data_IF_368649241544
#
_entry.id   IF_368649241544
#
_cell.length_a   1.000
_cell.length_b   1.000
_cell.length_c   1.000
_cell.angle_alpha   90.00
_cell.angle_beta   90.00
_cell.angle_gamma   90.00
#
_symmetry.space_group_name_H-M   'P 1'
#
loop_
_entity.id
_entity.type
_entity.pdbx_description
1 polymer ?
#
# COMPACT_ATOMS: atom_id res chain seq x y z
N UNK A 1 -25.40 -9.21 -5.40
CA UNK A 1 -24.79 -9.63 -6.50
C UNK A 1 -23.95 -10.52 -6.72
N UNK A 2 -22.96 -10.60 -6.47
CA UNK A 2 -22.05 -12.21 -6.46
C UNK A 2 -22.24 -12.76 -5.13
N UNK A 3 -22.26 -12.52 -4.08
CA UNK A 3 -22.33 -13.57 -2.93
C UNK A 3 -23.65 -13.97 -3.28
N UNK A 4 -24.69 -13.47 -3.99
CA UNK A 4 -26.03 -14.30 -3.75
C UNK A 4 -26.27 -14.81 -5.29
N UNK A 5 -24.88 -14.83 -5.91
CA UNK A 5 -24.82 -15.77 -7.15
C UNK A 5 -24.15 -17.08 -6.91
N UNK A 6 -22.83 -16.60 -6.51
CA UNK A 6 -22.04 -17.67 -6.23
C UNK A 6 -21.21 -18.29 -4.50
N UNK A 7 -21.96 -17.62 -3.91
CA UNK A 7 -22.66 -17.75 -2.11
C UNK A 7 -22.28 -17.22 -1.49
N UNK A 8 -22.49 -17.15 -0.03
CA UNK A 8 -21.36 -16.49 0.75
C UNK A 8 -20.23 -16.38 0.96
N UNK A 9 -19.27 -17.15 1.00
CA UNK A 9 -18.26 -17.59 0.94
C UNK A 9 -17.30 -16.54 -0.03
N UNK A 10 -17.94 -16.68 -1.56
CA UNK A 10 -17.07 -15.72 -2.54
C UNK A 10 -16.47 -14.37 -1.44
N UNK A 11 -15.08 -14.11 -2.36
CA UNK A 11 -14.51 -13.35 -1.93
C UNK A 11 -13.66 -12.43 -3.14
N UNK A 12 -13.59 -11.17 -3.23
CA UNK A 12 -12.88 -10.76 -4.71
C UNK A 12 -11.63 -10.84 -4.91
N UNK A 13 -10.71 -12.28 -3.72
CA UNK A 13 -9.47 -12.48 -4.16
C UNK A 13 -9.65 -13.69 -5.51
N UNK A 14 -10.95 -13.81 -5.47
CA UNK A 14 -11.61 -15.39 -6.36
C UNK A 14 -11.79 -14.64 -8.01
N UNK A 15 -11.87 -13.34 -8.48
CA UNK A 15 -12.55 -12.86 -9.16
C UNK A 15 -11.30 -12.08 -10.03
N UNK A 16 -10.43 -11.50 -8.82
CA UNK A 16 -9.51 -10.75 -9.32
C UNK A 16 -8.03 -11.50 -9.74
N UNK A 17 -7.35 -11.11 -10.70
CA UNK A 17 -6.10 -11.76 -10.94
C UNK A 17 -5.20 -11.17 -9.85
N UNK A 18 -5.38 -9.91 -10.15
CA UNK A 18 -4.10 -8.81 -9.86
C UNK A 18 -5.29 -7.51 -8.21
N UNK A 19 -4.55 -7.38 -7.22
CA UNK A 19 -5.12 -6.20 -6.17
C UNK A 19 -4.05 -5.42 -6.32
N UNK A 20 -4.22 -4.35 -6.53
CA UNK A 20 -3.05 -2.94 -6.23
C UNK A 20 -3.57 -2.07 -5.31
N UNK A 21 -2.62 -1.64 -4.65
CA UNK A 21 -2.88 -0.71 -3.12
C UNK A 21 -1.87 0.01 -2.96
N UNK A 22 -1.80 1.59 -2.95
CA UNK A 22 -1.40 2.27 -2.10
C UNK A 22 -1.74 2.78 -1.06
N UNK A 23 -0.52 3.17 -0.28
CA UNK A 23 -1.22 3.45 1.44
C UNK A 23 -2.47 2.66 2.19
N UNK A 24 -3.47 3.34 2.51
CA UNK A 24 -4.47 2.46 3.27
C UNK A 24 -4.86 1.88 2.59
N UNK A 25 -4.98 1.69 0.72
CA UNK A 25 -5.39 0.89 -0.15
C UNK A 25 -4.30 -0.25 -0.36
N UNK A 26 -3.19 -0.70 0.20
CA UNK A 26 -2.62 -1.62 0.43
C UNK A 26 -2.75 -2.41 2.00
N UNK A 27 -3.10 -1.71 2.41
CA UNK A 27 -3.45 -2.28 4.15
C UNK A 27 -4.70 -3.37 3.56
N UNK A 28 -5.68 -2.85 2.73
CA UNK A 28 -6.98 -3.53 2.08
C UNK A 28 -6.81 -4.40 1.25
N UNK A 29 -5.64 -4.02 0.02
CA UNK A 29 -5.16 -5.42 -0.53
C UNK A 29 -4.68 -6.29 0.41
N UNK A 30 -3.57 -6.52 1.42
CA UNK A 30 -3.28 -7.43 2.51
C UNK A 30 -4.40 -8.01 3.01
N UNK A 31 -5.33 -7.21 3.74
CA UNK A 31 -6.20 -7.78 4.68
C UNK A 31 -7.11 -8.68 3.18
N UNK A 32 -7.50 -8.48 1.89
CA UNK A 32 -8.01 -9.27 1.05
C UNK A 32 -7.68 -10.39 0.27
N UNK A 33 -5.99 -10.27 0.15
CA UNK A 33 -5.34 -11.75 -0.26
C UNK A 33 -4.50 -12.18 0.61
N UNK A 34 -4.10 -11.70 1.68
CA UNK A 34 -3.49 -13.01 3.09
C UNK A 34 -4.60 -13.74 3.31
N UNK A 35 -3.70 -15.45 3.34
CA UNK A 35 -4.67 -16.18 3.40
C UNK A 35 -4.86 -16.49 4.80
N UNK A 36 -5.74 -17.25 5.67
CA UNK A 36 -6.16 -17.90 6.55
C UNK A 36 -6.15 -18.81 6.89
N UNK A 37 -5.63 -19.39 8.27
CA UNK A 37 -5.90 -20.65 8.18
C UNK A 37 -6.69 -21.95 7.45
N UNK A 38 -7.83 -21.45 6.73
CA UNK A 38 -8.77 -22.31 6.07
C UNK A 38 -8.08 -21.64 4.56
N UNK A 39 -7.27 -21.26 4.07
CA UNK A 39 -6.63 -20.68 3.20
C UNK A 39 -7.58 -19.87 1.98
N UNK A 40 -7.97 -18.93 3.01
CA UNK A 40 -9.26 -17.69 2.37
C UNK A 40 -8.74 -16.92 2.79
N UNK A 41 -9.11 -15.51 1.98
CA UNK A 41 -9.10 -14.32 2.52
C UNK A 41 -9.08 -13.97 4.25
N UNK A 42 -7.97 -13.22 4.51
CA UNK A 42 -8.21 -12.65 6.23
C UNK A 42 -9.87 -12.10 6.22
N UNK A 43 -9.71 -11.07 5.55
CA UNK A 43 -11.44 -10.43 5.67
C UNK A 43 -11.96 -10.37 4.46
N UNK A 44 -13.25 -10.17 4.74
CA UNK A 44 -13.79 -9.72 3.19
C UNK A 44 -14.49 -8.31 3.44
N UNK A 45 -14.81 -8.29 2.05
CA UNK A 45 -14.60 -6.79 1.23
C UNK A 45 -15.90 -5.85 2.39
N UNK A 46 -16.91 -6.70 3.39
CA UNK A 46 -17.57 -5.95 3.98
C UNK A 46 -17.37 -5.78 5.48
N UNK A 47 -15.86 -6.56 6.11
CA UNK A 47 -15.62 -6.43 7.21
C UNK A 47 -14.53 -4.93 7.41
N UNK A 48 -14.28 -4.52 6.13
CA UNK A 48 -13.12 -3.38 6.08
C UNK A 48 -13.58 -2.19 6.63
N UNK A 49 -14.36 -1.98 6.37
CA UNK A 49 -15.30 -0.56 6.78
C UNK A 49 -15.55 -0.74 8.36
N UNK A 50 -16.40 -1.68 9.34
CA UNK A 50 -16.12 -1.74 10.33
C UNK A 50 -14.49 -2.05 10.86
N UNK A 51 -13.54 -2.58 10.20
CA UNK A 51 -12.11 -2.70 10.73
C UNK A 51 -11.51 -0.59 10.69
N UNK A 52 -11.91 -0.44 9.80
CA UNK A 52 -11.14 1.53 9.72
C UNK A 52 -11.79 1.79 10.80
N UNK A 53 -13.80 1.61 10.85
CA UNK A 53 -14.78 2.88 11.81
C UNK A 53 -14.12 2.66 13.40
N UNK A 54 -13.21 1.18 13.64
CA UNK A 54 -12.89 0.69 14.80
C UNK A 54 -11.19 1.16 15.36
N UNK A 55 -10.45 1.25 14.34
CA UNK A 55 -9.07 1.62 14.46
C UNK A 55 -8.67 3.16 13.92
N UNK A 56 -9.19 4.04 13.11
CA UNK A 56 -8.82 5.11 12.47
C UNK A 56 -8.76 5.93 13.84
N UNK A 57 -9.64 5.74 14.70
CA UNK A 57 -9.49 7.27 15.98
C UNK A 57 -8.42 6.71 16.94
N UNK A 58 -7.76 5.41 16.84
CA UNK A 58 -6.83 4.92 18.02
C UNK A 58 -5.75 4.92 16.63
N UNK A 59 -5.51 5.00 15.70
CA UNK A 59 -4.38 5.66 14.67
C UNK A 59 -4.11 7.09 14.43
N UNK A 60 -5.13 7.58 14.57
CA UNK A 60 -5.31 9.52 14.42
C UNK A 60 -5.71 9.95 15.85
N UNK A 61 -5.43 9.75 16.77
CA UNK A 61 -6.03 10.46 17.98
C UNK A 61 -6.18 11.78 17.92
N UNK A 62 -7.27 12.26 17.88
CA UNK A 62 -7.68 13.71 17.56
C UNK A 62 -7.93 14.24 19.10
N UNK A 63 -6.28 15.16 19.54
CA UNK A 63 -6.14 15.44 20.93
C UNK A 63 -7.32 16.71 20.66
N UNK A 64 -8.60 16.75 21.23
CA UNK A 64 -9.38 17.91 21.49
C UNK A 64 -8.86 18.85 22.88
N UNK A 65 -8.94 20.39 22.77
CA UNK A 65 -8.44 21.19 23.61
C UNK A 65 -7.30 21.63 23.78
N UNK A 66 -6.95 22.89 25.20
CA UNK A 66 -5.87 23.25 24.66
C UNK A 66 -4.71 22.32 24.34
N UNK A 67 -4.70 21.07 25.55
CA UNK A 67 -3.26 20.48 25.11
C UNK A 67 -3.27 20.21 23.63
N UNK A 68 -3.97 19.92 23.00
CA UNK A 68 -4.22 19.64 21.47
C UNK A 68 -3.48 21.25 20.52
N UNK A 69 -3.50 22.13 21.19
CA UNK A 69 -2.49 23.32 20.52
C UNK A 69 -1.76 24.06 20.49
N UNK A 70 -1.09 23.25 22.07
CA UNK A 70 0.20 23.12 22.44
C UNK A 70 1.31 21.81 21.86
N UNK A 71 0.55 20.53 21.72
CA UNK A 71 1.07 19.63 21.46
C UNK A 71 1.43 19.87 19.49
N UNK A 72 0.55 20.31 19.16
CA UNK A 72 0.42 20.48 17.69
C UNK A 72 1.41 21.67 17.33
N UNK A 73 1.49 22.97 17.66
CA UNK A 73 2.73 23.30 17.57
C UNK A 73 4.29 23.05 18.53
N UNK A 74 4.67 22.44 19.38
CA UNK A 74 5.67 21.76 19.54
C UNK A 74 6.17 20.72 18.78
N UNK A 75 5.10 19.75 18.39
CA UNK A 75 5.35 18.94 17.33
C UNK A 75 5.79 18.49 15.94
N UNK A 76 5.10 20.39 15.35
CA UNK A 76 5.70 20.74 14.08
C UNK A 76 7.20 21.28 13.75
N UNK A 77 7.91 21.15 14.92
CA UNK A 77 8.98 21.10 14.70
C UNK A 77 10.16 20.07 14.99
N UNK A 78 8.82 18.46 15.92
CA UNK A 78 9.84 17.86 16.27
C UNK A 78 9.41 16.52 15.51
N UNK A 79 9.26 15.80 14.56
CA UNK A 79 8.95 14.32 14.17
C UNK A 79 7.81 14.33 13.62
N UNK A 80 7.06 13.40 13.25
CA UNK A 80 5.86 12.97 12.68
C UNK A 80 4.80 13.35 13.22
N UNK A 81 3.62 13.78 12.97
CA UNK A 81 2.38 13.96 13.54
C UNK A 81 1.82 13.09 14.39
N UNK A 82 1.98 11.82 13.73
CA UNK A 82 1.37 10.20 14.34
C UNK A 82 3.22 9.82 14.86
N UNK A 83 2.81 8.63 16.09
CA UNK A 83 4.21 7.71 15.83
C UNK A 83 3.97 6.50 15.53
N UNK A 84 3.23 6.07 14.34
CA UNK A 84 2.56 4.77 13.94
C UNK A 84 2.71 3.49 14.60
N UNK A 85 3.26 3.24 16.10
CA UNK A 85 3.14 2.57 17.63
C UNK A 85 1.93 1.08 17.11
N UNK A 86 0.71 2.24 17.44
CA UNK A 86 -0.47 1.53 17.25
C UNK A 86 -0.97 1.35 15.87
N UNK A 87 -0.67 1.82 14.62
CA UNK A 87 -1.10 1.04 13.46
C UNK A 87 -0.15 -0.31 13.09
N UNK A 88 1.05 0.12 13.31
CA UNK A 88 2.22 -1.11 13.36
C UNK A 88 1.57 -2.30 14.18
N UNK A 89 0.93 -2.17 15.25
CA UNK A 89 0.82 -3.06 16.20
C UNK A 89 -0.57 -3.72 15.38
N UNK A 90 -1.37 -3.09 15.14
CA UNK A 90 -2.38 -4.10 14.62
C UNK A 90 -2.23 -4.48 13.06
N UNK A 91 -1.53 -3.72 12.39
CA UNK A 91 -1.14 -4.34 10.86
C UNK A 91 -0.26 -5.48 10.91
N UNK A 92 0.37 -6.17 12.15
CA UNK A 92 1.29 -7.06 12.58
C UNK A 92 0.39 -7.98 13.32
N UNK A 93 -0.61 -7.49 14.23
CA UNK A 93 -1.88 -8.28 14.89
C UNK A 93 -2.33 -9.00 13.91
N UNK A 94 -3.11 -8.18 12.51
CA UNK A 94 -3.66 -8.76 11.55
C UNK A 94 -2.59 -9.62 10.76
N UNK A 95 -1.68 -9.32 10.18
CA UNK A 95 -1.20 -9.92 9.03
C UNK A 95 -0.16 -11.05 9.49
N UNK A 96 0.11 -10.66 10.98
CA UNK A 96 1.09 -11.61 11.06
C UNK A 96 2.00 -12.12 10.66
N UNK A 97 2.98 -13.34 10.71
CA UNK A 97 4.11 -13.40 9.47
C UNK A 97 4.10 -13.88 7.97
N UNK A 98 3.51 -13.32 7.54
CA UNK A 98 2.10 -13.50 6.09
C UNK A 98 2.98 -12.71 5.36
N UNK A 99 3.60 -13.45 4.15
CA UNK A 99 5.26 -13.18 3.35
C UNK A 99 3.79 -13.09 1.92
N UNK A 100 4.61 -12.21 1.52
CA UNK A 100 4.38 -11.22 -0.23
C UNK A 100 3.87 -12.72 -0.98
N UNK A 101 4.54 -13.71 -1.23
CA UNK A 101 4.30 -14.81 -2.08
C UNK A 101 3.17 -15.78 -1.59
N UNK A 102 2.80 -15.71 -0.43
CA UNK A 102 1.61 -16.59 0.35
C UNK A 102 0.27 -15.38 -0.03
N UNK A 103 -0.09 -14.52 -0.82
CA UNK A 103 -0.85 -14.19 -1.14
C UNK A 103 -1.71 -14.70 -2.03
N UNK A 104 -3.48 -14.70 -1.86
CA UNK A 104 -4.27 -15.62 -2.61
C UNK A 104 -3.98 -14.98 -4.19
N UNK A 105 -4.20 -13.93 -4.44
CA UNK A 105 -3.54 -12.86 -5.28
C UNK A 105 -2.96 -12.53 -5.82
N UNK A 106 -2.81 -11.80 -6.68
CA UNK A 106 -1.64 -11.10 -6.92
C UNK A 106 -1.30 -9.81 -6.35
N UNK A 107 -0.56 -9.09 -5.76
CA UNK A 107 -0.52 -8.10 -4.95
C UNK A 107 0.21 -7.04 -5.36
N UNK A 108 -0.16 -5.96 -5.80
CA UNK A 108 1.21 -4.60 -6.35
C UNK A 108 0.99 -3.55 -5.17
N UNK A 109 2.36 -3.65 -4.48
CA UNK A 109 1.97 -2.70 -3.41
C UNK A 109 3.28 -1.36 -3.35
N UNK A 110 3.23 -0.29 -4.00
CA UNK A 110 4.12 0.32 -4.18
C UNK A 110 4.39 1.03 -3.14
N UNK A 111 6.03 1.49 -2.54
CA UNK A 111 6.73 2.16 -1.24
C UNK A 111 7.73 3.40 -2.32
N UNK A 112 8.09 3.98 -1.36
CA UNK A 112 9.68 4.41 -1.90
C UNK A 112 10.46 4.57 -1.18
N UNK A 113 11.91 3.98 -1.68
CA UNK A 113 12.75 4.18 -0.67
C UNK A 113 13.88 5.41 -0.93
N UNK A 114 13.51 6.04 0.78
CA UNK A 114 14.39 7.08 1.04
C UNK A 114 16.09 7.06 1.07
N UNK A 115 16.83 5.57 0.99
CA UNK A 115 18.04 5.91 1.32
C UNK A 115 18.35 5.91 -0.22
N UNK A 116 17.77 4.84 -1.09
CA UNK A 116 18.52 5.04 -2.71
C UNK A 116 17.36 5.67 -3.26
N UNK A 117 16.83 6.25 -3.25
CA UNK A 117 15.67 7.68 -3.84
C UNK A 117 15.26 7.02 -5.31
N UNK A 118 14.36 6.15 -5.25
CA UNK A 118 13.60 5.66 -6.13
C UNK A 118 12.26 4.64 -5.18
N UNK A 119 11.62 4.53 -6.34
CA UNK A 119 10.54 3.55 -5.85
C UNK A 119 10.93 2.06 -5.77
N UNK A 120 10.45 1.40 -4.67
CA UNK A 120 10.39 0.12 -4.63
C UNK A 120 8.97 -0.52 -4.65
N UNK A 121 8.67 -1.46 -5.44
CA UNK A 121 7.36 -2.36 -6.01
C UNK A 121 7.47 -3.62 -5.54
N UNK A 122 6.77 -3.62 -4.66
CA UNK A 122 6.35 -4.83 -4.08
C UNK A 122 5.12 -5.46 -4.58
N UNK A 123 5.68 -6.59 -5.14
CA UNK A 123 4.65 -7.42 -6.56
C UNK A 123 5.05 -8.80 -6.56
N UNK A 124 4.04 -9.44 -6.00
CA UNK A 124 4.09 -11.22 -5.81
C UNK A 124 4.36 -12.06 -7.47
N UNK A 125 4.78 -11.09 -8.66
CA UNK A 125 5.59 -11.03 -10.22
C UNK A 125 6.62 -11.14 -9.97
N UNK A 126 7.41 -9.89 -8.81
CA UNK A 126 8.79 -10.04 -9.16
C UNK A 126 9.46 -11.02 -8.03
N UNK A 127 8.64 -11.84 -7.18
CA UNK A 127 9.47 -12.50 -6.32
C UNK A 127 10.14 -13.59 -6.72
N UNK A 128 9.96 -14.06 -7.73
CA UNK A 128 9.90 -15.13 -8.52
C UNK A 128 11.42 -14.30 -8.57
N UNK A 129 11.76 -13.51 -9.13
CA UNK A 129 13.22 -13.14 -10.15
C UNK A 129 13.90 -12.19 -8.87
N UNK A 130 13.36 -11.87 -7.96
CA UNK A 130 13.97 -11.35 -6.66
C UNK A 130 13.45 -11.42 -5.66
N UNK A 131 14.07 -12.47 -4.89
CA UNK A 131 13.39 -12.94 -3.92
C UNK A 131 13.26 -12.52 -2.47
N UNK A 132 14.95 -11.55 -2.56
CA UNK A 132 15.01 -10.26 -1.42
C UNK A 132 13.48 -9.66 -0.88
N UNK A 133 12.22 -9.64 -2.58
CA UNK A 133 10.98 -8.45 -2.24
C UNK A 133 10.36 -9.57 -1.80
N UNK A 134 10.62 -10.41 -1.21
CA UNK A 134 9.15 -11.48 -0.55
C UNK A 134 9.34 -10.81 1.17
N UNK A 135 9.15 -9.82 1.22
CA UNK A 135 8.62 -9.49 2.60
C UNK A 135 7.73 -9.81 3.30
N UNK A 136 7.37 -9.59 4.66
CA UNK A 136 6.46 -9.76 5.47
C UNK A 136 5.06 -8.60 4.56
N UNK A 137 4.14 -8.79 4.83
CA UNK A 137 3.01 -8.39 4.24
C UNK A 137 3.20 -6.60 5.47
N UNK A 138 3.05 -7.26 6.74
CA UNK A 138 3.19 -6.59 7.74
C UNK A 138 3.70 -4.72 7.37
N UNK A 139 4.93 -5.74 6.94
CA UNK A 139 6.37 -4.40 6.50
C UNK A 139 5.99 -3.83 5.71
N UNK A 140 5.77 -4.41 4.53
CA UNK A 140 5.17 -3.23 3.20
C UNK A 140 4.05 -2.64 3.41
N UNK A 141 3.23 -2.85 4.00
CA UNK A 141 2.15 -1.92 4.28
C UNK A 141 2.32 -1.02 5.32
N UNK A 142 2.98 -1.13 6.35
CA UNK A 142 3.18 0.00 7.48
C UNK A 142 4.43 1.29 6.62
N UNK A 143 5.15 0.29 5.60
CA UNK A 143 5.88 1.26 5.22
C UNK A 143 5.43 2.29 3.95
N UNK A 144 4.30 1.65 2.83
CA UNK A 144 4.00 2.35 2.27
C UNK A 144 2.22 3.02 2.73
N UNK A 145 1.94 3.21 3.78
CA UNK A 145 1.54 3.82 5.18
C UNK A 145 1.92 5.01 5.24
N UNK A 146 3.72 5.03 5.76
CA UNK A 146 4.50 5.93 6.35
C UNK A 146 4.43 7.65 5.58
N UNK A 147 3.18 8.08 5.16
CA UNK A 147 2.89 9.36 4.59
C UNK A 147 4.22 10.14 5.16
N UNK A 148 4.66 11.09 4.63
CA UNK A 148 5.80 12.01 5.09
C UNK A 148 5.08 13.26 5.36
N UNK A 149 5.67 13.92 6.91
CA UNK A 149 4.80 14.63 7.70
C UNK A 149 3.94 13.94 8.64
N UNK A 150 3.35 12.75 8.41
CA UNK A 150 2.05 12.01 9.12
C UNK A 150 2.62 11.30 10.14
N UNK A 151 3.69 10.27 9.17
CA UNK A 151 4.12 8.88 10.09
C UNK A 151 5.84 8.74 10.00
N UNK A 152 6.68 8.24 10.95
CA UNK A 152 7.69 7.81 10.27
C UNK A 152 7.73 7.10 9.45
N UNK A 153 9.19 7.05 8.52
CA UNK A 153 9.04 6.03 7.67
C UNK A 153 9.51 4.67 8.25
N UNK A 154 9.57 3.42 7.40
CA UNK A 154 9.72 2.62 8.44
C UNK A 154 10.90 1.70 7.91
N UNK A 155 11.64 1.18 8.52
CA UNK A 155 12.94 0.58 8.49
C UNK A 155 12.97 -0.83 8.64
N UNK A 156 13.21 -1.95 8.08
CA UNK A 156 13.59 -3.48 8.46
C UNK A 156 14.12 -4.31 7.37
N UNK A 157 14.93 -5.42 7.46
CA UNK A 157 15.71 -5.76 6.60
C UNK A 157 15.28 -7.49 6.16
N UNK A 158 14.85 -7.74 5.44
CA UNK A 158 14.46 -9.22 4.69
C UNK A 158 15.18 -9.96 4.65
N UNK A 159 15.25 -11.22 4.45
CA UNK A 159 16.37 -12.45 4.23
C UNK A 159 15.97 -13.31 3.01
N UNK A 160 16.79 -14.20 2.19
CA UNK A 160 16.46 -14.85 1.06
C UNK A 160 16.46 -16.22 1.77
N UNK A 161 16.21 -17.30 0.91
CA UNK A 161 16.65 -18.71 1.34
C UNK A 161 18.13 -18.58 1.24
N UNK A 162 19.09 -18.27 0.36
CA UNK A 162 20.45 -18.37 0.29
C UNK A 162 20.83 -17.73 1.40
N UNK A 163 20.15 -16.97 2.00
CA UNK A 163 21.09 -15.84 3.26
C UNK A 163 21.48 -14.35 2.70
N UNK A 164 21.11 -14.52 1.74
CA UNK A 164 21.47 -12.65 1.25
C UNK A 164 19.94 -11.98 2.09
N UNK A 165 20.93 -10.85 2.67
CA UNK A 165 19.94 -9.55 3.23
C UNK A 165 20.10 -8.59 2.58
N UNK A 166 18.42 -7.86 2.34
CA UNK A 166 18.21 -6.77 1.80
C UNK A 166 17.61 -5.41 2.86
N UNK A 167 18.70 -4.26 3.15
CA UNK A 167 17.84 -3.26 3.83
C UNK A 167 16.61 -2.57 3.30
N UNK A 168 15.49 -2.56 3.85
CA UNK A 168 14.77 -1.60 3.32
C UNK A 168 14.28 -0.09 4.03
N UNK A 169 14.52 0.99 3.62
CA UNK A 169 14.32 2.31 4.06
C UNK A 169 13.10 3.11 3.44
N UNK A 170 11.86 2.61 4.25
CA UNK A 170 10.60 3.18 3.20
C UNK A 170 9.83 4.20 3.57
N UNK A 171 9.23 4.63 2.57
CA UNK A 171 8.21 5.51 3.28
C UNK A 171 6.67 5.50 2.27
N UNK A 172 5.18 5.89 2.43
CA UNK A 172 4.33 5.76 1.34
C UNK A 172 4.67 5.96 -0.26
N UNK A 173 4.04 4.75 -0.40
CA UNK A 173 4.02 4.66 -1.86
C UNK A 173 3.47 5.63 -2.98
N UNK A 174 2.30 6.41 -2.06
CA UNK A 174 2.33 8.07 -2.67
C UNK A 174 3.02 8.92 -2.90
N UNK A 175 4.03 8.88 -2.62
CA UNK A 175 5.18 9.57 -3.18
C UNK A 175 5.65 9.54 -4.18
N UNK A 176 5.36 7.64 -4.98
CA UNK A 176 5.80 7.11 -6.37
C UNK A 176 4.68 7.47 -7.06
N UNK A 177 3.98 6.86 -6.56
CA UNK A 177 2.39 6.38 -7.48
C UNK A 177 1.43 6.52 -6.61
N UNK A 178 1.04 7.71 -6.33
CA UNK A 178 -0.74 7.92 -5.98
C UNK A 178 -1.73 7.38 -6.43
N UNK A 179 -1.88 5.98 -8.01
CA UNK A 179 -2.70 5.81 -7.85
C UNK A 179 -2.28 4.61 -8.90
N UNK A 180 -1.93 3.03 -7.80
CA UNK A 180 -1.26 2.11 -8.54
C UNK A 180 -1.53 1.03 -9.55
N UNK A 181 -2.99 2.02 -10.48
CA UNK A 181 -3.29 1.39 -11.35
C UNK A 181 -2.76 0.81 -12.27
N UNK A 182 -1.94 1.84 -12.76
CA UNK A 182 -0.92 2.00 -13.99
C UNK A 182 0.31 1.24 -13.75
N UNK A 183 1.00 1.38 -12.29
CA UNK A 183 2.01 0.23 -11.88
C UNK A 183 1.52 -0.79 -11.83
N UNK A 184 0.10 -1.24 -11.43
CA UNK A 184 -0.30 -2.63 -11.67
C UNK A 184 -0.38 -3.06 -13.35
N UNK A 185 -1.16 -2.37 -14.20
CA UNK A 185 -0.89 -2.96 -15.24
C UNK A 185 0.59 -3.09 -15.95
N UNK A 186 1.23 -2.08 -15.64
CA UNK A 186 2.61 -2.13 -16.32
C UNK A 186 3.51 -3.24 -15.65
N UNK A 187 2.90 -4.07 -14.45
CA UNK A 187 3.67 -5.31 -13.37
C UNK A 187 3.06 -6.48 -14.44
N UNK A 188 1.58 -6.33 -15.24
CA UNK A 188 1.06 -7.66 -15.61
C UNK A 188 1.78 -7.36 -17.23
N UNK A 189 1.54 -6.55 -18.15
CA UNK A 189 2.17 -6.10 -19.46
C UNK A 189 3.54 -6.55 -19.20
N UNK A 190 4.51 -6.70 -18.04
CA UNK A 190 5.28 -7.21 -18.37
C UNK A 190 5.89 -8.49 -17.72
N UNK A 191 4.61 -9.04 -17.50
CA UNK A 191 4.64 -10.77 -17.40
C UNK A 191 4.22 -10.85 -18.27
N UNK A 192 3.19 -10.74 -19.00
CA UNK A 192 2.69 -11.01 -20.28
C UNK A 192 3.98 -10.83 -21.66
N UNK A 193 4.67 -10.32 -21.56
CA UNK A 193 5.68 -10.18 -22.50
C UNK A 193 6.91 -11.01 -22.19
N UNK A 194 7.03 -11.47 -20.80
CA UNK A 194 8.12 -12.56 -20.41
C UNK A 194 7.31 -13.78 -20.69
N UNK A 195 6.33 -13.98 -21.18
CA UNK A 195 5.39 -15.08 -21.46
C UNK A 195 5.10 -15.65 -20.58
N UNK A 196 4.94 -15.47 -19.28
CA UNK A 196 4.67 -16.35 -18.08
C UNK A 196 3.32 -16.94 -18.71
N UNK A 197 3.13 -18.28 -18.35
CA UNK A 197 2.10 -19.19 -18.65
C UNK A 197 0.94 -18.61 -17.89
N UNK A 198 1.00 -18.70 -16.85
CA UNK A 198 -0.51 -18.02 -15.95
C UNK A 198 -1.30 -16.51 -16.45
N UNK A 199 -0.71 -16.28 -17.69
CA UNK A 199 -1.37 -15.63 -18.22
C UNK A 199 -1.81 -15.97 -19.72
N UNK A 200 -2.76 -15.14 -20.04
CA UNK A 200 -3.07 -15.86 -21.46
C UNK A 200 -2.11 -14.99 -22.59
N UNK A 201 -1.94 -15.59 -23.45
CA UNK A 201 -1.12 -15.35 -24.64
C UNK A 201 -1.49 -14.24 -25.37
N UNK A 202 -1.47 -12.75 -25.01
CA UNK A 202 -1.88 -11.65 -25.55
C UNK A 202 -0.29 -11.16 -26.21
N UNK A 203 -0.45 -10.33 -27.56
CA UNK A 203 0.21 -9.20 -27.74
C UNK A 203 0.50 -8.36 -26.84
N UNK A 204 1.80 -8.11 -26.63
CA UNK A 204 1.90 -6.99 -25.28
C UNK A 204 1.59 -5.57 -25.81
N UNK A 205 0.82 -5.18 -26.64
CA UNK A 205 0.40 -4.04 -26.40
C UNK A 205 -1.42 -4.11 -26.71
N UNK A 206 -2.03 -5.20 -27.12
CA UNK A 206 -3.38 -5.38 -27.11
C UNK A 206 -4.23 -5.26 -25.61
N UNK A 207 -4.18 -4.00 -25.46
CA UNK A 207 -5.31 -3.51 -24.22
C UNK A 207 -6.51 -4.33 -24.30
N UNK A 208 -7.09 -4.49 -25.51
CA UNK A 208 -9.00 -4.30 -24.79
C UNK A 208 -8.83 -6.06 -24.21
N UNK A 209 -8.38 -6.63 -23.60
CA UNK A 209 -7.95 -7.69 -22.66
C UNK A 209 -8.23 -7.04 -21.24
N UNK A 210 -7.73 -6.20 -20.68
CA UNK A 210 -7.81 -5.90 -19.35
C UNK A 210 -8.93 -5.13 -18.76
N UNK A 211 -9.48 -5.79 -17.88
CA UNK A 211 -10.46 -5.11 -17.36
C UNK A 211 -10.11 -5.12 -15.79
N UNK A 212 -9.70 -2.98 -15.98
CA UNK A 212 -9.57 -2.61 -14.65
C UNK A 212 -10.65 -1.68 -14.01
N UNK A 213 -10.19 -2.07 -12.49
CA UNK A 213 -11.56 -1.14 -11.81
C UNK A 213 -10.59 -0.31 -10.87
N UNK A 214 -10.49 1.01 -10.51
CA UNK A 214 -9.85 1.75 -10.13
C UNK A 214 -10.84 2.83 -9.22
N UNK A 215 -10.24 2.52 -7.67
CA UNK A 215 -11.44 3.10 -6.99
C UNK A 215 -10.13 4.10 -6.15
N UNK A 216 -10.25 5.62 -6.52
CA UNK A 216 -10.33 6.38 -5.43
C UNK A 216 -10.43 6.79 -4.25
N UNK A 217 -9.88 7.54 -3.32
CA UNK A 217 -10.30 7.81 -2.28
C UNK A 217 -11.17 9.18 -2.07
N UNK A 218 -11.60 9.90 -3.13
CA UNK A 218 -11.85 11.34 -3.16
C UNK A 218 -10.91 12.23 -3.35
N UNK A 219 -11.28 13.48 -4.03
CA UNK A 219 -10.45 14.48 -4.14
C UNK A 219 -11.21 15.91 -3.46
N UNK A 220 -10.58 16.89 -2.34
CA UNK A 220 -10.46 17.92 -2.58
C UNK A 220 -11.33 19.07 -3.14
N UNK A 221 -12.83 19.17 -3.04
CA UNK A 221 -12.88 20.21 -4.44
C UNK A 221 -11.90 21.62 -3.82
N UNK A 222 -10.99 21.75 -4.56
CA UNK A 222 -10.18 23.37 -4.39
C UNK A 222 -11.25 24.33 -4.71
N UNK A 223 -11.21 24.49 -3.51
CA UNK A 223 -10.80 26.47 -3.90
C UNK A 223 -9.56 26.76 -4.27
N UNK A 224 -9.97 27.46 -5.48
CA UNK A 224 -8.68 27.88 -6.08
C UNK A 224 -7.84 29.02 -5.20
N UNK A 225 -7.22 28.38 -4.36
CA UNK A 225 -6.74 29.62 -3.40
C UNK A 225 -5.02 29.85 -3.92
N UNK A 226 -4.84 29.38 -5.00
CA UNK A 226 -3.40 29.76 -5.68
C UNK A 226 -3.78 29.96 -7.33
N UNK A 227 -2.75 31.29 -7.34
CA UNK A 227 -3.32 31.43 -8.97
C UNK A 227 -1.36 31.86 -9.35
N UNK A 228 -1.02 31.47 -10.41
CA UNK A 228 0.40 31.54 -11.12
C UNK A 228 1.18 33.17 -10.39
N UNK A 229 0.25 34.33 -10.30
CA UNK A 229 0.37 35.68 -9.93
C UNK A 229 0.83 35.78 -8.34
N UNK A 230 1.09 34.45 -7.92
CA UNK A 230 1.24 34.63 -6.02
C UNK A 230 2.67 33.50 -6.20
N UNK A 231 3.72 34.53 -6.07
CA UNK A 231 5.10 33.44 -5.78
C UNK A 231 5.21 34.43 -4.47
N UNK A 232 5.02 33.81 -3.22
CA UNK A 232 5.63 34.51 -2.26
C UNK A 232 7.56 34.36 -2.42
N UNK A 233 8.29 35.28 -2.75
CA UNK A 233 9.23 35.36 -2.74
C UNK A 233 10.41 35.02 -1.22
N UNK A 234 10.54 33.48 -1.33
CA UNK A 234 11.28 32.76 -0.21
C UNK A 234 11.34 31.08 -0.28
N UNK A 235 11.07 30.63 -1.33
CA UNK A 235 11.34 29.34 -1.77
C UNK A 235 13.19 29.31 -1.42
N UNK A 236 13.61 28.89 -0.52
CA UNK A 236 14.97 28.59 -0.39
C UNK A 236 14.92 27.04 -0.75
N UNK A 237 15.27 26.88 -1.83
CA UNK A 237 15.76 25.49 -2.34
C UNK A 237 16.98 25.15 -1.98
N UNK A 238 17.26 24.14 -1.36
CA UNK A 238 18.54 23.29 -1.34
C UNK A 238 18.66 21.94 -1.11
N UNK A 239 18.66 21.55 -2.00
CA UNK A 239 20.12 20.47 -2.48
C UNK A 239 19.41 19.25 -2.21
#
# INVERSE_FOLDING_TARGET
MRQELDGENARLADYFDVIAGTSTGSLMTAMLTAPNENNRPLFAAKDIKPFYLEHCPKIFPHKRGALGWLVKNLKSLFGPKYNGKYLHKIIREELGETRLHQTLAHAVIPTFDIKHLHPTIFSTYEVKKSPLLDARLSDICISTSAAPTYLPAHHFMNQDSKGNIEEFNLIDGGVAANNPALVAISQVTKQVFDENPDFFPIKPMDYGRFLVISIGTGSAKGEKKYNAKWQPSGACWTG
#
